data_IF_788067385284
#
_entry.id   IF_788067385284
#
_cell.length_a   1.000
_cell.length_b   1.000
_cell.length_c   1.000
_cell.angle_alpha   90.00
_cell.angle_beta   90.00
_cell.angle_gamma   90.00
#
_symmetry.space_group_name_H-M   'P 1'
#
loop_
_entity.id
_entity.type
_entity.pdbx_description
1 polymer ?
#
# COMPACT_ATOMS: atom_id res chain seq x y z
N UNK A 1 -24.11 0.52 -16.43
CA UNK A 1 -23.79 -0.43 -17.17
C UNK A 1 -22.68 0.01 -18.05
N UNK A 2 -21.63 -0.02 -18.07
CA UNK A 2 -20.50 -1.51 -18.14
C UNK A 2 -19.41 -1.70 -17.45
N UNK A 3 -18.94 -2.41 -16.42
CA UNK A 3 -18.16 -2.84 -15.04
C UNK A 3 -17.13 -3.80 -15.68
N UNK A 4 -17.37 -4.13 -17.13
CA UNK A 4 -16.48 -5.37 -17.38
C UNK A 4 -15.57 -4.64 -18.30
N UNK A 5 -15.21 -3.72 -18.10
CA UNK A 5 -14.27 -2.95 -19.58
C UNK A 5 -12.75 -2.49 -18.15
N UNK A 6 -13.01 -2.49 -16.78
CA UNK A 6 -11.95 -2.69 -16.34
C UNK A 6 -12.40 -3.44 -14.88
N UNK A 7 -11.53 -4.59 -14.75
CA UNK A 7 -11.68 -4.71 -13.35
C UNK A 7 -11.29 -3.74 -12.36
N UNK A 8 -11.92 -3.53 -11.39
CA UNK A 8 -11.53 -2.37 -10.02
C UNK A 8 -10.09 -3.11 -9.59
N UNK A 9 -9.16 -2.23 -9.19
CA UNK A 9 -7.75 -2.71 -9.23
C UNK A 9 -7.99 -3.14 -8.12
N UNK A 10 -6.77 -4.14 -7.47
CA UNK A 10 -7.07 -5.10 -6.42
C UNK A 10 -6.27 -4.36 -5.63
N UNK A 11 -5.57 -3.06 -5.28
CA UNK A 11 -5.00 -2.26 -4.60
C UNK A 11 -4.47 -0.95 -5.02
N UNK A 12 -5.11 -0.08 -3.98
CA UNK A 12 -4.98 1.59 -4.10
C UNK A 12 -4.00 1.87 -2.85
N UNK A 13 -2.89 3.05 -3.88
CA UNK A 13 -2.11 3.28 -2.85
C UNK A 13 -2.33 4.87 -2.81
N UNK A 14 -2.67 5.76 -1.21
CA UNK A 14 -2.94 6.93 -1.72
C UNK A 14 -1.88 7.18 -0.72
N UNK A 15 -0.61 8.64 -0.93
CA UNK A 15 0.28 8.95 -0.31
C UNK A 15 -0.72 10.10 0.02
N UNK A 16 -1.16 11.14 1.44
CA UNK A 16 -1.49 11.97 1.48
C UNK A 16 -0.37 13.46 2.05
N UNK A 17 -0.04 13.82 0.79
CA UNK A 17 1.05 14.71 0.81
C UNK A 17 0.64 16.18 1.54
N UNK A 18 -1.03 16.89 0.94
CA UNK A 18 -1.93 18.01 1.21
C UNK A 18 -3.31 18.08 1.01
N UNK A 19 -3.74 16.82 0.51
CA UNK A 19 -5.07 17.07 0.76
C UNK A 19 -6.57 15.90 0.95
N UNK A 20 -6.79 16.11 1.82
CA UNK A 20 -8.42 15.21 1.76
C UNK A 20 -8.33 13.76 0.78
N UNK A 21 -7.96 12.81 2.24
CA UNK A 21 -8.33 11.20 1.37
C UNK A 21 -10.08 11.42 1.02
N UNK A 22 -10.04 10.81 -0.07
CA UNK A 22 -12.07 10.22 -0.28
C UNK A 22 -12.18 8.81 -0.36
N UNK A 23 -11.93 7.88 0.52
CA UNK A 23 -12.52 6.83 0.82
C UNK A 23 -13.40 6.20 0.28
N UNK A 24 -14.09 7.07 0.84
CA UNK A 24 -15.41 7.06 -0.23
C UNK A 24 -15.63 6.48 -1.89
N UNK A 25 -15.02 7.32 -2.53
CA UNK A 25 -14.66 6.49 -3.82
C UNK A 25 -14.25 4.92 -4.23
N UNK A 26 -12.96 5.03 -3.14
CA UNK A 26 -12.66 3.54 -3.65
C UNK A 26 -13.75 2.24 -3.11
N UNK A 27 -14.54 3.02 -1.86
CA UNK A 27 -15.73 1.97 -1.20
C UNK A 27 -16.24 2.19 -2.34
N UNK A 28 -16.93 3.00 -3.29
CA UNK A 28 -17.77 2.80 -4.20
C UNK A 28 -17.29 1.66 -5.16
N UNK A 29 -15.69 1.96 -5.67
CA UNK A 29 -15.58 1.46 -6.66
C UNK A 29 -15.01 -0.18 -6.22
N UNK A 30 -15.47 -0.58 -4.75
CA UNK A 30 -15.22 -2.11 -4.43
C UNK A 30 -13.70 -2.36 -4.44
N UNK A 31 -12.93 -1.35 -3.89
CA UNK A 31 -11.44 -2.01 -4.02
C UNK A 31 -11.11 -2.55 -2.80
N UNK A 32 -10.56 -3.87 -2.90
CA UNK A 32 -10.34 -4.48 -1.76
C UNK A 32 -9.31 -4.29 -0.77
N UNK A 33 -8.80 -3.53 -0.97
CA UNK A 33 -7.18 -2.94 -0.23
C UNK A 33 -6.95 -1.69 -0.15
N UNK A 34 -6.52 -1.04 0.56
CA UNK A 34 -6.31 0.54 -0.20
C UNK A 34 -5.35 0.91 1.28
N UNK A 35 -4.40 1.44 0.67
CA UNK A 35 -2.70 1.49 1.57
C UNK A 35 -3.18 3.00 1.77
N UNK A 36 -3.15 3.49 2.86
CA UNK A 36 -2.96 5.25 2.89
C UNK A 36 -1.47 5.63 3.82
N UNK A 37 -0.67 6.06 3.29
CA UNK A 37 0.30 6.62 3.67
C UNK A 37 0.20 8.52 4.24
N UNK A 38 0.23 8.74 5.44
CA UNK A 38 0.04 9.76 6.42
C UNK A 38 0.99 9.91 7.53
N UNK A 39 1.85 11.23 7.23
CA UNK A 39 2.70 11.77 8.20
C UNK A 39 3.97 10.53 9.02
N UNK A 40 4.10 9.83 7.46
CA UNK A 40 5.34 8.58 7.96
C UNK A 40 4.83 7.93 8.81
N UNK A 41 3.65 7.32 8.41
CA UNK A 41 3.11 5.85 8.96
C UNK A 41 1.90 5.07 7.96
N UNK A 42 2.16 3.93 7.57
CA UNK A 42 1.51 3.20 6.44
C UNK A 42 0.10 2.88 7.46
N UNK A 43 -0.83 3.08 6.84
CA UNK A 43 -2.07 2.37 7.10
C UNK A 43 -2.62 1.28 5.94
N UNK A 44 -2.99 -0.03 6.27
CA UNK A 44 -3.37 -0.48 5.56
C UNK A 44 -4.88 -0.60 5.79
N UNK A 45 -5.68 -0.81 5.21
CA UNK A 45 -7.72 -0.64 4.92
C UNK A 45 -7.73 -1.81 4.65
N UNK A 46 -8.74 -3.09 5.01
CA UNK A 46 -9.63 -3.84 3.93
C UNK A 46 -10.61 -3.75 3.64
N UNK A 47 -11.45 -3.65 2.65
CA UNK A 47 -12.56 -3.29 2.56
C UNK A 47 -13.58 -4.92 3.09
N UNK A 48 -14.20 -4.70 3.88
CA UNK A 48 -15.10 -5.70 5.02
C UNK A 48 -16.74 -5.16 5.10
N UNK A 49 -17.61 -5.68 4.38
CA UNK A 49 -18.39 -5.73 4.50
C UNK A 49 -18.95 -4.34 3.82
N UNK A 50 -18.05 -3.72 3.03
CA UNK A 50 -18.57 -2.65 2.40
C UNK A 50 -18.11 -1.68 3.10
N UNK A 51 -17.17 -2.03 4.54
CA UNK A 51 -16.51 -0.75 4.94
C UNK A 51 -15.36 -0.94 4.86
N UNK A 52 -14.34 0.00 5.45
CA UNK A 52 -12.34 -0.21 5.31
C UNK A 52 -12.28 -0.27 6.74
N UNK A 53 -11.35 -1.19 6.89
CA UNK A 53 -11.08 -1.59 8.67
C UNK A 53 -9.82 -2.16 8.23
N UNK A 54 -9.21 -1.21 9.41
CA UNK A 54 -7.35 -0.90 9.65
C UNK A 54 -7.36 -2.38 9.96
N UNK A 55 -5.95 -2.91 9.30
CA UNK A 55 -5.44 -4.19 9.59
C UNK A 55 -3.64 -3.99 9.89
N UNK A 56 -3.07 -4.82 10.71
CA UNK A 56 -1.35 -4.77 10.55
C UNK A 56 -0.90 -5.16 9.09
N UNK A 57 -1.80 -6.55 9.06
CA UNK A 57 -1.36 -7.02 7.58
C UNK A 57 -1.52 -6.96 6.37
N UNK A 58 -1.21 -6.49 5.29
CA UNK A 58 -1.45 -6.87 3.80
C UNK A 58 -2.26 -8.60 3.49
N UNK A 59 -3.76 -8.56 3.11
CA UNK A 59 -3.87 -9.92 3.06
C UNK A 59 -3.28 -10.70 1.59
N UNK A 60 -3.04 -9.34 0.61
CA UNK A 60 -2.39 -9.56 -0.58
C UNK A 60 -0.64 -9.66 -0.56
N UNK A 61 -0.17 -9.44 0.30
CA UNK A 61 1.27 -9.34 0.81
C UNK A 61 1.86 -9.97 1.74
N UNK A 62 0.99 -11.14 2.98
CA UNK A 62 1.12 -11.75 4.38
C UNK A 62 2.43 -12.21 4.15
N UNK A 63 3.08 -12.97 3.65
CA UNK A 63 4.52 -13.07 3.50
C UNK A 63 5.92 -11.84 3.91
N UNK A 64 5.27 -10.27 3.60
CA UNK A 64 6.12 -9.34 4.06
C UNK A 64 5.28 -8.30 5.01
N UNK A 65 6.46 -7.81 5.99
CA UNK A 65 6.09 -6.85 7.17
C UNK A 65 6.28 -5.78 6.42
N UNK A 66 5.71 -5.08 5.74
CA UNK A 66 4.73 -3.47 4.47
C UNK A 66 5.16 -2.64 5.95
N UNK A 67 4.49 -2.35 7.07
CA UNK A 67 4.68 -1.19 7.42
C UNK A 67 5.86 -1.19 7.60
N UNK A 68 6.64 -2.19 8.45
CA UNK A 68 8.15 -2.30 8.90
C UNK A 68 9.05 -2.00 7.98
N UNK A 69 8.96 -2.19 6.69
CA UNK A 69 9.54 -2.45 5.14
C UNK A 69 9.75 -0.74 4.88
N UNK A 70 8.53 -0.40 4.67
CA UNK A 70 8.39 0.88 4.05
C UNK A 70 9.20 1.98 5.20
N UNK A 71 8.60 1.79 6.70
CA UNK A 71 9.26 2.87 7.47
C UNK A 71 10.57 2.78 7.31
N UNK A 72 11.50 1.79 6.95
CA UNK A 72 12.80 1.73 7.43
C UNK A 72 13.03 2.36 6.03
N UNK A 73 12.38 1.98 4.59
CA UNK A 73 13.06 2.26 3.47
C UNK A 73 13.42 4.06 3.55
N UNK A 74 11.80 4.46 3.67
CA UNK A 74 11.73 5.76 4.01
C UNK A 74 13.21 6.56 4.67
N UNK A 75 12.97 6.23 6.16
CA UNK A 75 14.10 6.61 7.27
C UNK A 75 15.64 6.57 6.40
N UNK A 76 16.23 5.46 5.26
CA UNK A 76 17.22 5.20 4.86
C UNK A 76 17.09 6.22 3.71
N UNK A 77 16.28 6.64 2.76
CA UNK A 77 16.15 7.55 1.69
C UNK A 77 16.42 8.96 2.29
N UNK A 78 16.64 8.91 3.58
CA UNK A 78 16.48 10.65 3.90
C UNK A 78 18.32 10.60 4.19
N UNK A 79 18.75 9.52 4.62
CA UNK A 79 20.50 9.44 4.48
C UNK A 79 21.53 8.92 3.82
N UNK A 80 20.98 7.91 3.11
CA UNK A 80 21.64 7.04 1.58
C UNK A 80 20.79 7.73 0.10
N UNK A 81 19.99 8.52 0.30
CA UNK A 81 19.50 9.09 -0.85
C UNK A 81 18.41 8.19 -1.53
N UNK A 82 17.36 8.73 -2.37
CA UNK A 82 16.76 8.22 -2.89
C UNK A 82 17.11 7.35 -3.97
N UNK A 83 17.57 7.26 -5.02
CA UNK A 83 18.05 6.26 -5.84
C UNK A 83 18.84 5.06 -4.99
N UNK A 84 19.87 5.41 -3.99
CA UNK A 84 20.15 4.09 -3.26
C UNK A 84 18.90 3.12 -2.57
N UNK A 85 17.84 3.78 -1.47
CA UNK A 85 16.87 3.24 -1.29
C UNK A 85 15.81 2.75 -1.99
N UNK A 86 15.89 2.93 -3.47
CA UNK A 86 14.98 2.47 -4.65
C UNK A 86 15.79 1.50 -4.93
N UNK A 87 17.16 0.90 -5.09
CA UNK A 87 17.64 -0.24 -5.15
C UNK A 87 17.30 -0.94 -4.23
N UNK A 88 17.32 -0.85 -2.57
CA UNK A 88 17.84 -1.98 -1.97
C UNK A 88 16.40 -2.26 -1.70
N UNK A 89 15.07 -1.46 -1.34
CA UNK A 89 13.74 -1.71 -1.77
C UNK A 89 13.41 -2.53 -2.88
N UNK A 90 14.30 -2.52 -4.05
CA UNK A 90 13.50 -3.52 -5.21
C UNK A 90 14.28 -5.14 -4.83
N UNK A 91 15.25 -5.01 -4.41
CA UNK A 91 16.14 -5.86 -4.18
C UNK A 91 15.39 -7.08 -3.01
N UNK A 92 14.68 -6.26 -1.77
CA UNK A 92 14.19 -6.77 -0.64
C UNK A 92 13.01 -7.19 -0.93
N UNK A 93 12.18 -7.10 -2.15
CA UNK A 93 11.15 -7.01 -2.65
C UNK A 93 11.30 -8.49 -3.28
N UNK A 94 12.19 -8.10 -4.24
CA UNK A 94 12.63 -9.88 -5.25
C UNK A 94 13.21 -10.59 -4.48
N UNK A 95 13.71 -10.92 -3.32
CA UNK A 95 14.55 -11.52 -2.13
C UNK A 95 12.96 -12.26 -1.69
N UNK A 96 11.89 -11.73 -1.24
CA UNK A 96 10.72 -11.93 -0.96
C UNK A 96 9.63 -12.96 -1.92
N UNK A 97 9.55 -12.06 -2.86
CA UNK A 97 9.15 -12.69 -4.29
C UNK A 97 9.37 -14.11 -4.61
N UNK A 98 10.51 -13.82 -4.54
CA UNK A 98 11.27 -15.63 -5.60
C UNK A 98 11.05 -16.64 -4.52
N UNK A 99 10.44 -16.83 -3.48
CA UNK A 99 10.08 -18.01 -2.74
C UNK A 99 8.76 -18.43 -3.26
N UNK A 100 8.31 -18.34 -4.16
CA UNK A 100 6.91 -18.75 -4.68
C UNK A 100 7.10 -19.97 -6.05
#
# INVERSE_FOLDING_TARGET
MDLTVDPPPDLALEIDITSRTHPGIYQALGVPELWRFDRGKLQINLLQQGKYVEVENSPTFSAMPLKEAILRHLEQSRTAGRNATMKAFRQWVRERTKIS
#
